data_IF_401073481365
#
_entry.id   IF_401073481365
#
_cell.length_a   1.000
_cell.length_b   1.000
_cell.length_c   1.000
_cell.angle_alpha   90.00
_cell.angle_beta   90.00
_cell.angle_gamma   90.00
#
_symmetry.space_group_name_H-M   'P 1'
#
loop_
_entity.id
_entity.type
_entity.pdbx_description
1 polymer ?
#
# COMPACT_ATOMS: atom_id res chain seq x y z
N UNK A 1 0.78 31.16 76.84
CA UNK A 1 1.17 31.27 75.20
C UNK A 1 1.26 29.52 74.74
N UNK A 2 -0.19 29.21 73.83
CA UNK A 2 -0.19 27.75 73.24
C UNK A 2 0.13 28.26 72.00
N UNK A 3 1.20 27.58 71.08
CA UNK A 3 1.40 27.48 69.82
C UNK A 3 0.37 26.55 69.20
N UNK A 4 0.19 26.49 67.80
CA UNK A 4 -0.37 25.71 67.05
C UNK A 4 0.45 24.70 66.35
N UNK A 5 0.21 23.49 66.60
CA UNK A 5 0.82 22.61 65.75
C UNK A 5 0.63 22.48 64.02
N UNK A 6 0.50 23.08 63.57
CA UNK A 6 0.37 22.93 61.94
C UNK A 6 0.67 21.70 61.20
N UNK A 7 -0.26 20.65 61.33
CA UNK A 7 0.21 19.02 60.57
C UNK A 7 0.15 19.72 58.95
N UNK A 8 1.12 19.73 58.15
CA UNK A 8 1.36 19.40 56.85
C UNK A 8 0.55 18.28 56.42
N UNK A 9 -0.21 18.09 55.91
CA UNK A 9 -1.04 16.76 54.95
C UNK A 9 -0.48 16.61 53.87
N UNK A 10 0.70 15.90 53.60
CA UNK A 10 1.27 15.55 52.03
C UNK A 10 0.47 14.09 51.46
N UNK A 11 -0.35 14.96 50.73
CA UNK A 11 -1.13 14.80 49.24
C UNK A 11 -0.41 13.77 48.31
N UNK A 12 0.28 12.21 48.89
CA UNK A 12 0.98 11.49 47.73
C UNK A 12 -0.13 11.73 46.40
N UNK A 13 0.19 11.95 45.31
CA UNK A 13 -0.25 11.76 44.20
C UNK A 13 0.19 10.77 43.90
N UNK A 14 -0.61 9.52 43.14
CA UNK A 14 0.14 8.43 42.63
C UNK A 14 0.41 8.80 41.03
N UNK A 15 1.11 8.61 40.27
CA UNK A 15 0.96 8.76 39.13
C UNK A 15 -0.14 7.91 38.24
N UNK A 16 -0.87 8.80 37.98
CA UNK A 16 -2.12 7.85 37.17
C UNK A 16 -1.05 6.92 35.67
N UNK A 17 -1.24 5.72 36.09
CA UNK A 17 -0.96 4.72 34.88
C UNK A 17 -1.77 5.16 33.86
N UNK A 18 -1.13 5.50 33.00
CA UNK A 18 -1.56 5.52 31.24
C UNK A 18 -2.19 4.51 31.21
N UNK A 19 -3.27 4.13 30.65
CA UNK A 19 -3.72 2.50 30.29
C UNK A 19 -3.10 2.66 28.68
N UNK A 20 -1.86 1.54 28.47
CA UNK A 20 -1.67 1.66 27.36
C UNK A 20 -2.97 1.34 26.14
N UNK A 21 -2.84 1.74 25.32
CA UNK A 21 -4.25 1.51 24.63
C UNK A 21 -4.19 0.27 23.75
N UNK A 22 -5.40 -0.97 24.00
CA UNK A 22 -5.11 -2.33 23.22
C UNK A 22 -4.41 -2.54 21.77
N UNK A 23 -3.53 -3.04 21.89
CA UNK A 23 -3.36 -3.37 20.71
C UNK A 23 -3.94 -4.23 19.61
N UNK A 24 -4.40 -3.43 18.58
CA UNK A 24 -5.35 -3.72 17.50
C UNK A 24 -5.25 -5.06 16.93
N UNK A 25 -6.21 -6.01 16.78
CA UNK A 25 -6.13 -7.15 16.17
C UNK A 25 -5.54 -7.35 15.56
N UNK A 26 -5.38 -6.49 14.16
CA UNK A 26 -4.46 -6.90 13.25
C UNK A 26 -2.53 -6.81 13.41
N UNK A 27 -2.72 -6.29 14.04
CA UNK A 27 -1.25 -5.95 14.80
C UNK A 27 -0.91 -7.30 15.24
N UNK A 28 -1.40 -8.25 15.84
CA UNK A 28 -1.42 -9.57 16.76
C UNK A 28 -1.25 -10.52 15.44
N UNK A 29 -1.51 -10.32 14.27
CA UNK A 29 -1.45 -11.34 12.86
C UNK A 29 -0.33 -11.36 12.51
N UNK A 30 0.34 -10.21 12.52
CA UNK A 30 2.08 -9.96 12.97
C UNK A 30 3.29 -10.74 12.94
N UNK A 31 4.16 -11.27 12.83
CA UNK A 31 4.46 -11.36 11.38
C UNK A 31 3.72 -12.25 10.65
N UNK A 32 3.10 -11.83 9.77
CA UNK A 32 2.33 -12.93 8.29
C UNK A 32 3.29 -14.15 7.84
N UNK A 33 2.70 -15.34 8.17
CA UNK A 33 3.63 -16.38 7.89
C UNK A 33 3.95 -16.28 6.43
N UNK A 34 3.66 -15.77 5.57
CA UNK A 34 4.34 -15.73 4.49
C UNK A 34 5.72 -15.41 4.18
N UNK A 35 6.15 -14.18 5.04
CA UNK A 35 6.96 -13.46 4.96
C UNK A 35 8.49 -14.72 5.08
N UNK A 36 7.92 -15.58 6.19
CA UNK A 36 9.10 -16.66 6.45
C UNK A 36 9.86 -17.79 5.00
N UNK A 37 8.80 -17.24 3.98
CA UNK A 37 9.66 -18.22 3.14
C UNK A 37 10.36 -17.12 2.06
N UNK A 38 10.59 -15.56 2.48
CA UNK A 38 11.12 -15.17 1.74
C UNK A 38 12.32 -14.74 2.32
N UNK A 39 13.57 -14.65 1.33
CA UNK A 39 14.91 -13.55 2.20
C UNK A 39 14.85 -12.51 2.88
N UNK A 40 15.36 -12.27 3.94
CA UNK A 40 14.81 -10.81 4.79
C UNK A 40 16.23 -10.14 4.09
N UNK A 41 16.11 -9.07 3.76
CA UNK A 41 17.33 -7.79 3.64
C UNK A 41 17.09 -6.56 4.59
N UNK A 42 18.31 -7.04 5.41
CA UNK A 42 19.04 -5.84 6.36
C UNK A 42 18.48 -5.03 5.80
N UNK A 43 18.12 -3.36 6.35
CA UNK A 43 18.11 -2.17 6.16
C UNK A 43 18.11 -1.27 7.45
N UNK A 44 18.60 0.05 7.58
CA UNK A 44 19.28 0.60 8.47
C UNK A 44 17.44 1.39 9.29
N UNK A 45 16.84 1.74 8.32
CA UNK A 45 15.28 2.44 8.61
C UNK A 45 14.68 0.82 9.25
N UNK A 46 14.32 1.16 10.83
CA UNK A 46 13.33 0.19 11.00
C UNK A 46 11.92 0.39 10.90
N UNK A 47 11.49 1.55 10.42
CA UNK A 47 10.11 1.53 10.01
C UNK A 47 9.40 0.23 8.93
N UNK A 48 11.10 0.14 8.00
CA UNK A 48 10.40 -0.73 6.85
C UNK A 48 11.08 -2.33 7.82
N UNK A 49 10.40 -2.98 6.71
CA UNK A 49 11.27 -4.68 6.14
C UNK A 49 11.10 -4.74 5.13
N UNK A 50 12.28 -5.17 4.60
CA UNK A 50 12.89 -5.53 2.86
C UNK A 50 13.02 -7.10 2.96
N UNK A 51 11.61 -7.74 1.99
CA UNK A 51 12.34 -8.37 1.32
C UNK A 51 12.92 -8.96 -0.19
N UNK A 52 13.20 -10.05 -0.46
CA UNK A 52 13.82 -10.49 -1.81
C UNK A 52 12.68 -11.31 -2.60
N UNK A 53 11.63 -11.10 -3.05
CA UNK A 53 10.85 -12.40 -3.24
C UNK A 53 11.01 -12.92 -5.13
N UNK A 54 11.74 -12.15 -5.75
CA UNK A 54 12.86 -12.40 -7.06
C UNK A 54 13.87 -11.64 -7.14
N UNK A 55 14.66 -11.87 -8.25
CA UNK A 55 16.34 -11.82 -8.24
C UNK A 55 16.08 -10.64 -8.61
N UNK A 56 16.98 -9.59 -7.62
CA UNK A 56 16.96 -8.13 -8.30
C UNK A 56 15.68 -7.24 -7.78
N UNK A 57 14.56 -7.74 -7.24
CA UNK A 57 13.37 -7.26 -6.70
C UNK A 57 13.45 -7.01 -5.23
N UNK A 58 12.80 -6.21 -4.69
CA UNK A 58 12.87 -5.86 -2.93
C UNK A 58 11.74 -5.33 -3.03
N UNK A 59 10.62 -6.50 -2.16
CA UNK A 59 9.62 -5.89 -1.37
C UNK A 59 9.95 -5.08 -0.02
N UNK A 60 9.48 -3.85 -0.51
CA UNK A 60 9.87 -2.54 0.86
C UNK A 60 8.72 -2.89 1.92
N UNK A 61 8.30 -2.91 3.06
CA UNK A 61 7.22 -3.77 3.47
C UNK A 61 7.16 -2.52 4.75
N UNK A 62 5.74 -1.76 5.07
CA UNK A 62 5.72 -1.09 6.37
C UNK A 62 4.91 -1.73 7.27
N UNK A 63 5.37 -2.89 7.99
CA UNK A 63 4.68 -3.68 8.83
C UNK A 63 4.16 -2.59 10.44
N UNK A 64 4.46 -1.43 10.21
CA UNK A 64 3.54 -0.95 11.52
C UNK A 64 2.33 -0.26 11.31
N UNK A 65 1.89 -0.23 10.32
CA UNK A 65 0.70 0.83 9.82
C UNK A 65 -0.46 -0.36 9.05
N UNK A 66 -1.59 -0.25 9.35
CA UNK A 66 -2.46 -1.41 9.34
C UNK A 66 -2.99 -1.63 7.36
N UNK A 67 -2.81 -0.56 6.60
CA UNK A 67 -2.35 -1.02 5.40
C UNK A 67 -1.41 -1.92 5.00
N UNK A 68 -0.45 -2.05 5.67
CA UNK A 68 1.11 -2.62 5.41
C UNK A 68 1.31 -2.90 4.21
N UNK A 69 1.29 -1.30 3.49
CA UNK A 69 1.62 -0.84 2.11
C UNK A 69 2.99 -1.67 1.81
N UNK A 70 3.07 -2.18 0.40
CA UNK A 70 4.23 -2.96 0.45
C UNK A 70 4.91 -2.23 -1.74
N UNK A 71 5.70 -1.13 -1.06
CA UNK A 71 6.90 -0.79 -2.68
C UNK A 71 7.38 -1.54 -2.94
N UNK A 72 7.83 -1.74 -4.47
CA UNK A 72 8.60 -2.61 -5.05
C UNK A 72 9.81 -1.68 -5.75
N UNK A 73 11.08 -2.05 -5.05
CA UNK A 73 12.19 -1.32 -5.96
C UNK A 73 12.59 -2.69 -7.09
N UNK A 74 12.65 -2.25 -7.92
CA UNK A 74 13.11 -3.36 -9.35
C UNK A 74 14.43 -3.03 -9.94
N UNK A 75 15.62 -3.19 -9.86
CA UNK A 75 16.98 -3.30 -10.18
C UNK A 75 17.34 -3.61 -11.24
N UNK A 76 17.87 -3.10 -12.24
CA UNK A 76 18.42 -3.52 -13.96
C UNK A 76 19.69 -3.10 -13.98
N UNK A 77 20.36 -3.48 -15.11
CA UNK A 77 21.67 -2.99 -15.00
C UNK A 77 22.23 -2.06 -15.05
N UNK A 78 21.14 -0.78 -15.52
CA UNK A 78 21.75 0.35 -15.54
C UNK A 78 21.08 1.43 -14.27
N UNK A 79 19.63 0.78 -14.32
CA UNK A 79 19.00 2.11 -13.83
C UNK A 79 17.46 0.98 -12.75
N UNK A 80 17.19 1.67 -11.93
CA UNK A 80 16.34 1.06 -10.57
C UNK A 80 14.55 1.63 -11.06
N UNK A 81 13.60 0.73 -11.06
CA UNK A 81 12.48 1.56 -10.59
C UNK A 81 11.62 1.36 -9.21
N UNK A 82 11.30 2.74 -8.52
CA UNK A 82 10.54 2.25 -6.87
C UNK A 82 9.13 2.29 -7.30
N UNK A 83 8.68 1.15 -7.37
CA UNK A 83 6.83 0.99 -7.71
C UNK A 83 6.54 1.36 -6.69
N UNK A 84 6.05 2.34 -6.05
CA UNK A 84 4.95 2.84 -4.79
C UNK A 84 6.34 3.12 -3.55
N UNK A 85 5.99 4.29 -3.11
CA UNK A 85 6.82 5.01 -2.10
C UNK A 85 6.12 5.12 -0.32
N UNK A 86 4.95 4.27 -0.46
CA UNK A 86 4.31 3.72 1.05
C UNK A 86 3.58 5.19 1.56
N UNK A 87 3.62 5.09 2.91
CA UNK A 87 3.15 5.68 3.71
C UNK A 87 3.90 7.40 3.57
N UNK A 88 5.21 7.28 3.47
CA UNK A 88 5.79 8.15 3.93
C UNK A 88 6.73 8.60 5.51
N UNK A 89 6.23 7.73 6.39
CA UNK A 89 6.35 7.66 7.87
C UNK A 89 7.85 7.62 7.95
N UNK A 90 8.09 6.34 7.00
CA UNK A 90 9.90 6.31 7.43
C UNK A 90 10.32 7.31 6.01
N UNK A 91 12.02 6.96 6.10
CA UNK A 91 13.01 7.54 4.96
C UNK A 91 12.93 6.57 3.77
N UNK A 92 12.49 6.18 2.91
CA UNK A 92 12.37 5.09 1.88
C UNK A 92 13.09 5.98 1.00
N UNK A 93 13.90 6.63 0.55
CA UNK A 93 14.97 6.73 -0.06
C UNK A 93 16.31 6.74 0.26
N UNK A 94 16.58 6.43 1.96
CA UNK A 94 17.60 6.17 2.10
C UNK A 94 17.38 4.45 2.01
N UNK A 95 16.47 4.01 2.42
CA UNK A 95 16.38 2.77 2.13
C UNK A 95 16.93 2.04 0.72
N UNK A 96 16.25 2.19 -0.04
CA UNK A 96 16.38 2.44 -1.65
C UNK A 96 18.13 2.74 -1.62
N UNK A 97 18.41 3.77 -1.45
CA UNK A 97 20.12 4.11 -1.62
C UNK A 97 20.62 2.72 -0.74
N UNK A 98 20.44 2.23 0.04
CA UNK A 98 21.27 0.85 0.85
C UNK A 98 21.12 0.17 -0.16
N UNK A 99 19.84 -0.40 -0.68
CA UNK A 99 19.04 -1.24 -1.91
C UNK A 99 20.10 -1.07 -3.44
N UNK A 100 20.33 -0.20 -3.83
CA UNK A 100 20.78 -0.09 -5.03
C UNK A 100 21.69 1.51 -5.01
N UNK A 101 22.86 1.77 -5.59
CA UNK A 101 23.20 2.95 -6.41
C UNK A 101 22.54 3.04 -7.83
N UNK A 102 22.13 2.45 -8.26
CA UNK A 102 21.47 2.70 -9.97
C UNK A 102 20.42 3.86 -10.09
N UNK A 103 20.48 5.01 -10.78
CA UNK A 103 20.04 5.80 -11.32
C UNK A 103 18.28 5.39 -10.80
N UNK A 104 17.28 6.11 -10.00
CA UNK A 104 16.16 5.89 -9.65
C UNK A 104 14.87 6.81 -10.54
N UNK A 105 14.14 5.78 -11.06
CA UNK A 105 12.59 6.19 -11.29
C UNK A 105 11.25 5.95 -10.40
N UNK A 106 10.74 6.82 -10.14
CA UNK A 106 9.55 6.52 -8.98
C UNK A 106 8.63 6.56 -10.06
N UNK A 107 7.30 5.32 -9.92
CA UNK A 107 6.18 5.60 -10.36
C UNK A 107 5.14 4.92 -9.74
N UNK A 108 4.05 5.36 -9.70
CA UNK A 108 2.87 4.33 -8.32
C UNK A 108 1.78 3.78 -9.04
N UNK A 109 1.62 2.78 -8.18
CA UNK A 109 0.46 1.87 -8.33
C UNK A 109 -0.95 2.80 -8.81
N UNK A 110 -0.89 3.90 -8.13
CA UNK A 110 -2.05 4.84 -7.82
C UNK A 110 -1.42 5.67 -7.08
N UNK A 111 -2.67 6.90 -7.12
CA UNK A 111 -2.25 7.98 -6.06
C UNK A 111 -2.95 8.03 -5.05
N UNK A 112 -2.93 6.66 -4.07
CA UNK A 112 -3.83 7.15 -2.95
C UNK A 112 -2.27 7.26 -1.53
N UNK A 113 -3.21 7.95 -0.27
CA UNK A 113 -1.84 8.40 0.21
C UNK A 113 -0.89 7.48 0.45
N UNK A 114 -1.19 6.52 1.00
CA UNK A 114 -0.34 5.36 1.46
C UNK A 114 0.57 4.75 0.03
N UNK A 115 0.36 4.83 -1.19
CA UNK A 115 1.23 4.93 -2.20
C UNK A 115 2.20 6.21 -2.55
N UNK A 116 2.07 7.29 -2.33
CA UNK A 116 2.24 8.25 -2.46
C UNK A 116 3.47 9.28 -1.56
N UNK A 117 3.28 8.33 -0.15
CA UNK A 117 4.03 9.40 0.56
C UNK A 117 5.17 10.24 0.72
N UNK A 118 6.09 9.23 0.23
CA UNK A 118 7.60 9.90 -0.07
C UNK A 118 7.70 9.63 -0.96
N UNK A 119 7.03 10.00 -2.25
CA UNK A 119 7.24 10.60 -3.74
C UNK A 119 8.13 11.92 -3.71
N UNK A 120 7.95 12.43 -2.76
CA UNK A 120 8.68 13.92 -2.12
C UNK A 120 10.12 14.10 -2.02
N UNK A 121 10.68 12.92 -2.01
CA UNK A 121 11.94 12.62 -1.26
C UNK A 121 12.88 12.31 -3.29
N UNK A 122 11.76 12.48 -3.74
CA UNK A 122 12.53 11.83 -5.06
C UNK A 122 12.36 13.01 -6.32
N UNK A 123 13.52 13.04 -7.15
CA UNK A 123 13.45 14.61 -8.45
C UNK A 123 12.86 13.77 -9.61
N UNK A 124 12.61 12.15 -9.38
CA UNK A 124 12.03 11.74 -10.41
C UNK A 124 10.47 11.35 -10.23
N UNK A 125 9.75 10.96 -10.47
CA UNK A 125 8.38 10.98 -10.20
C UNK A 125 8.04 10.51 -11.26
N UNK A 126 7.01 9.61 -12.13
CA UNK A 126 6.30 9.50 -13.06
C UNK A 126 4.58 9.59 -12.25
N UNK A 127 3.60 9.75 -13.25
CA UNK A 127 2.85 9.34 -12.97
C UNK A 127 1.68 9.43 -13.90
N UNK A 128 0.22 8.94 -14.52
CA UNK A 128 -0.59 8.34 -15.31
C UNK A 128 -0.84 10.17 -15.19
N UNK A 129 -1.38 10.50 -16.84
CA UNK A 129 -2.08 12.22 -17.32
C UNK A 129 -3.35 11.91 -16.57
N UNK A 130 -3.76 12.18 -15.61
CA UNK A 130 -5.34 12.40 -14.93
C UNK A 130 -5.94 12.89 -13.82
N UNK A 131 -6.73 13.60 -13.70
CA UNK A 131 -7.11 14.71 -12.79
C UNK A 131 -6.82 13.97 -11.32
N UNK A 132 -6.85 12.72 -11.29
CA UNK A 132 -7.07 12.51 -9.76
C UNK A 132 -5.53 12.56 -9.32
N UNK A 133 -4.57 12.30 -10.04
CA UNK A 133 -2.80 11.89 -10.00
C UNK A 133 -2.17 13.57 -10.19
N UNK A 134 -2.88 14.47 -10.72
CA UNK A 134 -2.85 15.78 -10.65
C UNK A 134 -3.37 16.35 -9.24
N UNK A 135 -4.13 16.05 -8.65
CA UNK A 135 -5.14 16.23 -7.68
C UNK A 135 -4.54 15.88 -6.10
N UNK A 136 -4.00 14.24 -6.42
CA UNK A 136 -3.23 13.76 -5.33
C UNK A 136 -1.83 14.19 -4.98
N UNK A 137 -1.10 15.04 -6.18
CA UNK A 137 0.33 15.26 -6.18
C UNK A 137 0.63 16.69 -5.59
N UNK A 138 -0.63 16.76 -5.06
CA UNK A 138 -0.67 18.55 -4.38
C UNK A 138 -0.22 18.11 -3.18
N UNK A 139 -0.53 16.35 -2.62
CA UNK A 139 -0.51 16.15 -1.16
C UNK A 139 -1.71 16.48 -0.61
N UNK A 140 -2.05 16.12 1.08
CA UNK A 140 -3.53 16.10 1.61
C UNK A 140 -2.69 15.79 2.94
N UNK A 141 -3.35 16.96 3.96
CA UNK A 141 -3.41 16.72 5.53
C UNK A 141 -4.55 15.55 6.09
N UNK A 142 -5.25 16.12 5.28
CA UNK A 142 -6.94 14.95 5.64
C UNK A 142 -6.86 13.60 5.26
N UNK A 143 -6.59 13.53 4.05
CA UNK A 143 -6.31 11.89 3.73
C UNK A 143 -5.33 11.26 4.65
N UNK A 144 -4.21 11.67 4.94
CA UNK A 144 -2.62 10.85 5.36
C UNK A 144 -3.43 11.20 7.01
N UNK A 145 -4.10 11.97 8.02
CA UNK A 145 -4.23 11.77 9.37
C UNK A 145 -5.11 10.74 9.27
N UNK A 146 -6.14 10.43 8.00
CA UNK A 146 -6.96 9.58 8.71
C UNK A 146 -6.33 7.85 8.52
N UNK A 147 -5.12 8.12 7.97
CA UNK A 147 -4.22 6.66 8.04
C UNK A 147 -3.52 6.59 9.45
N UNK A 148 -3.52 7.66 9.85
CA UNK A 148 -2.57 7.09 11.44
C UNK A 148 -3.23 7.59 12.76
N UNK A 149 -4.79 6.67 12.39
CA UNK A 149 -5.79 6.81 13.70
C UNK A 149 -4.78 6.01 14.62
N UNK A 150 -5.00 5.90 16.16
CA UNK A 150 -4.30 5.07 16.94
C UNK A 150 -4.61 3.62 16.73
N UNK A 151 -5.43 3.32 16.13
CA UNK A 151 -5.92 1.71 15.87
C UNK A 151 -5.22 1.46 14.74
N UNK A 152 -4.97 2.04 13.83
CA UNK A 152 -4.21 1.94 12.37
C UNK A 152 -2.91 2.12 12.92
N UNK A 153 -1.77 2.02 14.16
CA UNK A 153 -0.71 1.99 14.15
C UNK A 153 -0.36 0.61 15.18
N UNK A 154 0.94 -0.02 14.52
CA UNK A 154 1.52 -0.96 15.72
C UNK A 154 2.63 -0.63 15.86
N UNK A 155 2.82 -0.77 17.23
CA UNK A 155 4.17 -0.35 18.21
C UNK A 155 4.24 1.38 17.67
N UNK A 156 6.00 1.77 17.46
CA UNK A 156 6.27 3.41 17.63
C UNK A 156 6.36 3.79 17.05
N UNK A 157 5.44 4.53 16.12
CA UNK A 157 6.07 5.66 14.89
C UNK A 157 7.44 6.00 15.33
N UNK A 158 8.33 6.32 14.30
CA UNK A 158 9.60 7.12 14.35
C UNK A 158 9.95 8.06 15.23
N UNK A 159 10.90 7.75 15.76
CA UNK A 159 11.66 8.95 16.39
C UNK A 159 11.76 10.12 16.10
N UNK A 160 10.84 11.42 16.09
CA UNK A 160 10.78 12.24 15.80
C UNK A 160 9.49 12.68 14.51
N UNK A 161 9.01 11.75 14.29
CA UNK A 161 7.88 11.51 13.88
C UNK A 161 6.60 12.78 14.98
N UNK A 162 6.05 13.61 13.99
CA UNK A 162 4.80 14.13 14.81
C UNK A 162 3.08 13.86 14.01
N UNK A 163 2.71 12.62 14.47
CA UNK A 163 1.48 12.41 13.72
C UNK A 163 0.32 13.48 13.79
N UNK A 164 0.63 14.92 14.33
CA UNK A 164 0.01 16.00 14.36
C UNK A 164 0.28 16.59 13.45
N UNK A 165 1.50 16.72 12.89
CA UNK A 165 1.31 17.77 11.57
C UNK A 165 1.94 16.37 10.24
N UNK A 166 1.42 15.17 10.54
CA UNK A 166 1.62 14.58 9.18
C UNK A 166 0.57 14.88 8.27
N UNK A 167 1.23 14.84 6.67
CA UNK A 167 0.57 14.75 5.65
C UNK A 167 1.39 14.18 4.76
N UNK A 168 0.56 13.95 3.82
CA UNK A 168 1.01 13.32 2.22
C UNK A 168 1.81 14.93 1.91
N UNK A 169 3.35 14.97 1.68
CA UNK A 169 3.56 16.41 1.26
C UNK A 169 3.55 16.34 -0.41
N UNK A 170 3.68 17.29 -1.00
CA UNK A 170 3.28 17.85 -2.45
C UNK A 170 4.73 17.12 -3.32
N UNK A 171 4.52 16.79 -4.09
CA UNK A 171 5.56 16.41 -5.26
C UNK A 171 5.37 16.83 -6.49
N UNK A 172 6.29 16.71 -7.10
CA UNK A 172 6.37 16.66 -8.55
C UNK A 172 6.11 16.00 -9.86
N UNK A 173 5.43 15.70 -10.59
CA UNK A 173 5.48 14.89 -11.91
C UNK A 173 6.06 15.34 -12.46
N UNK A 174 7.47 14.70 -12.91
CA UNK A 174 8.37 14.54 -13.83
C UNK A 174 8.18 14.37 -15.44
N UNK A 175 7.31 13.37 -15.42
CA UNK A 175 6.55 12.87 -16.45
C UNK A 175 5.61 12.04 -16.87
N UNK A 176 4.92 12.40 -17.58
CA UNK A 176 3.68 11.54 -17.31
C UNK A 176 3.96 10.08 -18.13
N UNK A 177 2.91 8.68 -17.68
CA UNK A 177 3.44 7.84 -18.55
C UNK A 177 1.55 7.46 -19.10
N UNK A 178 1.52 6.40 -19.89
CA UNK A 178 0.38 5.74 -20.38
C UNK A 178 0.47 4.21 -20.38
N UNK A 179 -0.55 3.25 -20.72
CA UNK A 179 -0.39 2.07 -20.90
C UNK A 179 0.55 1.84 -21.93
N UNK A 180 1.60 0.59 -21.87
CA UNK A 180 2.00 0.33 -22.84
C UNK A 180 3.79 0.89 -22.90
N UNK A 181 3.64 1.74 -22.22
CA UNK A 181 4.99 2.32 -21.76
C UNK A 181 5.68 1.69 -21.38
N UNK A 182 6.89 1.80 -21.42
CA UNK A 182 8.29 0.94 -21.33
C UNK A 182 9.77 1.08 -20.41
N UNK A 183 9.87 0.89 -19.71
CA UNK A 183 11.24 1.56 -18.64
C UNK A 183 11.82 0.48 -19.29
N UNK A 184 13.00 0.76 -19.92
CA UNK A 184 14.26 0.26 -20.08
C UNK A 184 15.29 0.39 -18.93
N UNK A 185 15.25 -0.67 -17.99
CA UNK A 185 16.62 -0.56 -16.59
C UNK A 185 17.78 -1.15 -17.27
N UNK A 186 17.83 -1.53 -18.30
CA UNK A 186 19.35 -2.64 -18.25
C UNK A 186 19.29 -3.97 -18.64
N UNK A 187 18.87 -4.82 -19.34
CA UNK A 187 19.31 -6.15 -19.26
C UNK A 187 17.75 -6.77 -18.75
N UNK A 188 16.98 -5.26 -18.19
CA UNK A 188 15.58 -5.68 -17.44
C UNK A 188 14.17 -4.75 -18.36
N UNK A 189 13.45 -4.92 -19.01
CA UNK A 189 12.51 -4.30 -19.52
C UNK A 189 10.99 -4.23 -18.49
N UNK A 190 10.59 -3.12 -17.94
CA UNK A 190 8.76 -2.98 -17.29
C UNK A 190 8.01 -2.05 -18.25
N UNK A 191 7.41 -2.80 -18.46
CA UNK A 191 5.51 -2.85 -19.40
C UNK A 191 4.78 -2.03 -18.15
N UNK A 192 4.00 -1.20 -18.59
CA UNK A 192 3.02 -0.44 -17.99
C UNK A 192 1.60 -0.85 -18.44
N UNK A 193 0.83 -1.92 -17.90
CA UNK A 193 -0.64 -1.58 -17.87
C UNK A 193 -1.26 -0.98 -16.88
N UNK A 194 -2.78 -0.21 -17.71
CA UNK A 194 -3.12 0.41 -17.55
C UNK A 194 -4.59 0.12 -17.01
N UNK A 195 -4.52 -0.27 -15.44
CA UNK A 195 -5.78 -1.41 -14.79
C UNK A 195 -6.38 -0.33 -14.01
N UNK A 196 -7.22 1.20 -14.62
CA UNK A 196 -8.37 1.08 -13.54
C UNK A 196 -9.30 0.94 -13.48
N UNK A 197 -9.87 1.49 -12.13
CA UNK A 197 -11.31 0.69 -11.60
C UNK A 197 -11.24 1.07 -9.86
N UNK A 198 -9.81 0.71 -9.58
CA UNK A 198 -9.96 1.07 -7.68
C UNK A 198 -9.64 2.57 -8.01
N UNK A 199 -9.02 3.10 -8.42
CA UNK A 199 -8.56 4.56 -9.12
C UNK A 199 -8.70 4.88 -10.46
N UNK A 200 -8.92 6.00 -11.02
CA UNK A 200 -8.52 6.26 -12.54
C UNK A 200 -7.13 5.88 -13.05
N UNK A 201 -6.27 6.40 -12.08
CA UNK A 201 -5.25 6.19 -12.62
C UNK A 201 -4.03 5.28 -12.22
N UNK A 202 -4.94 3.97 -11.90
CA UNK A 202 -4.79 2.82 -11.80
C UNK A 202 -3.71 2.25 -12.55
N UNK A 203 -2.53 1.34 -12.11
CA UNK A 203 -1.67 0.79 -13.58
C UNK A 203 -0.90 -0.75 -12.55
N UNK A 204 -0.60 -1.49 -13.19
CA UNK A 204 0.21 -2.54 -12.69
C UNK A 204 1.35 -2.70 -13.93
N UNK A 205 2.61 -3.54 -13.00
CA UNK A 205 3.55 -3.36 -13.94
C UNK A 205 4.08 -4.72 -14.65
N UNK A 206 4.11 -4.92 -15.44
CA UNK A 206 4.51 -6.11 -15.98
C UNK A 206 6.44 -6.73 -16.16
N UNK A 207 7.05 -7.06 -16.01
CA UNK A 207 8.68 -7.62 -16.38
C UNK A 207 7.86 -9.25 -16.59
N UNK A 208 7.90 -8.93 -17.82
CA UNK A 208 7.20 -10.40 -19.33
C UNK A 208 8.23 -11.14 -18.87
N UNK A 209 9.81 -10.83 -19.18
CA UNK A 209 10.89 -11.56 -19.20
C UNK A 209 11.41 -12.75 -17.89
N UNK A 210 11.33 -12.07 -16.86
CA UNK A 210 11.07 -12.67 -15.38
C UNK A 210 9.59 -13.52 -15.11
N UNK A 211 8.78 -12.76 -15.84
CA UNK A 211 7.14 -13.49 -15.23
C UNK A 211 6.85 -13.18 -14.29
N UNK A 212 6.67 -11.37 -13.89
CA UNK A 212 6.47 -10.79 -12.84
C UNK A 212 5.35 -9.78 -13.22
N UNK A 213 4.68 -10.06 -12.55
CA UNK A 213 3.25 -9.12 -12.39
C UNK A 213 2.95 -7.74 -11.16
N UNK A 214 3.20 -6.54 -10.87
CA UNK A 214 3.18 -6.01 -9.89
C UNK A 214 1.40 -5.48 -9.90
N UNK A 215 0.98 -5.67 -8.89
CA UNK A 215 -0.41 -5.03 -9.38
C UNK A 215 -1.29 -4.14 -8.49
N UNK A 216 -0.09 -3.39 -7.31
CA UNK A 216 -0.50 -2.33 -7.07
C UNK A 216 -2.01 -2.85 -5.88
N UNK A 217 -3.34 -2.14 -6.08
CA UNK A 217 -4.72 -2.42 -5.81
C UNK A 217 -5.33 -3.08 -6.59
N UNK A 218 -4.99 -2.77 -7.82
CA UNK A 218 -6.27 -3.99 -8.80
C UNK A 218 -5.74 -5.44 -8.18
N UNK A 219 -4.97 -6.42 -6.93
CA UNK A 219 -5.63 -7.16 -6.69
C UNK A 219 -4.22 -7.23 -5.55
N UNK A 220 -4.38 -7.32 -4.29
CA UNK A 220 -3.91 -8.25 -3.37
C UNK A 220 -4.43 -9.29 -2.43
N UNK A 221 -3.40 -9.97 -1.56
CA UNK A 221 -4.23 -10.66 -0.73
C UNK A 221 -5.05 -10.58 0.60
N UNK A 222 -6.23 -9.99 0.44
CA UNK A 222 -7.24 -9.19 1.49
C UNK A 222 -8.29 -8.81 1.09
N UNK A 223 -8.84 -7.58 1.76
CA UNK A 223 -9.89 -7.18 1.04
C UNK A 223 -9.43 -6.01 0.08
N UNK A 224 -10.08 -6.10 -0.87
CA UNK A 224 -10.04 -5.75 -2.06
C UNK A 224 -10.92 -4.31 -1.78
N UNK A 225 -10.31 -3.30 -1.42
CA UNK A 225 -11.20 -1.60 -1.43
C UNK A 225 -11.44 -1.10 -2.72
N UNK A 226 -13.16 -1.04 -2.60
CA UNK A 226 -13.76 -0.65 -4.07
C UNK A 226 -15.10 0.13 -3.72
N UNK A 227 -14.89 1.21 -2.68
CA UNK A 227 -15.72 1.91 -2.54
C UNK A 227 -15.61 3.06 -2.36
N UNK A 228 -14.82 3.59 -2.63
CA UNK A 228 -13.97 5.43 -2.77
C UNK A 228 -14.99 6.02 -3.97
N UNK A 229 -15.30 7.33 -4.09
CA UNK A 229 -16.22 7.98 -4.83
C UNK A 229 -15.53 7.97 -6.40
N UNK A 230 -14.02 7.50 -6.87
CA UNK A 230 -13.20 7.67 -7.79
C UNK A 230 -13.68 6.12 -8.51
N UNK A 231 -13.74 4.89 -7.66
CA UNK A 231 -13.97 3.70 -8.10
C UNK A 231 -14.87 3.57 -9.04
N UNK A 232 -14.82 2.87 -10.26
CA UNK A 232 -15.41 2.67 -11.18
C UNK A 232 -15.37 0.70 -11.27
N UNK A 233 -16.58 0.61 -11.19
CA UNK A 233 -16.61 -1.15 -11.40
C UNK A 233 -16.56 -1.79 -12.52
N UNK A 234 -16.52 -1.15 -13.54
CA UNK A 234 -17.06 -1.80 -14.74
C UNK A 234 -15.20 -1.60 -15.19
N UNK A 235 -14.84 -0.45 -15.08
CA UNK A 235 -13.50 -0.26 -15.93
C UNK A 235 -12.65 -1.30 -14.40
N UNK A 236 -13.06 -1.78 -13.08
CA UNK A 236 -12.05 -2.98 -12.57
C UNK A 236 -12.10 -4.18 -13.23
N UNK A 237 -13.89 -4.66 -13.57
CA UNK A 237 -14.18 -5.88 -14.13
C UNK A 237 -12.99 -5.84 -15.27
N UNK A 238 -13.04 -5.02 -16.50
CA UNK A 238 -12.29 -4.86 -17.34
C UNK A 238 -10.76 -5.26 -17.38
N UNK A 239 -10.09 -4.60 -15.81
CA UNK A 239 -9.11 -4.25 -15.73
C UNK A 239 -8.00 -5.47 -15.52
N UNK A 240 -8.79 -6.41 -14.50
CA UNK A 240 -9.03 -8.12 -13.64
C UNK A 240 -8.80 -8.61 -14.86
N UNK A 241 -10.10 -8.91 -15.74
CA UNK A 241 -9.93 -9.60 -17.02
C UNK A 241 -8.75 -9.77 -17.94
N UNK A 242 -8.03 -8.39 -17.91
CA UNK A 242 -7.11 -8.33 -18.67
C UNK A 242 -5.73 -8.69 -18.50
N UNK A 243 -5.95 -8.55 -16.95
CA UNK A 243 -4.92 -9.09 -16.11
C UNK A 243 -4.57 -10.83 -15.57
N UNK A 244 -5.99 -11.45 -15.83
CA UNK A 244 -6.02 -12.81 -15.84
C UNK A 244 -5.94 -13.45 -17.47
N UNK A 245 -5.88 -13.03 -18.41
CA UNK A 245 -5.11 -13.41 -19.36
C UNK A 245 -3.72 -13.43 -19.69
N UNK A 246 -2.74 -12.78 -18.74
CA UNK A 246 -1.50 -12.77 -18.94
C UNK A 246 -0.90 -14.01 -17.75
N UNK A 247 -2.28 -14.52 -17.05
CA UNK A 247 -1.47 -15.40 -15.56
C UNK A 247 -0.80 -16.72 -16.29
N UNK A 248 -0.85 -17.17 -17.83
CA UNK A 248 -0.30 -18.20 -18.25
C UNK A 248 1.23 -17.93 -18.53
N UNK A 249 1.40 -16.71 -18.25
CA UNK A 249 3.17 -16.17 -18.75
C UNK A 249 3.50 -15.88 -17.79
N UNK A 250 2.98 -15.43 -16.36
CA UNK A 250 3.91 -15.30 -15.28
C UNK A 250 4.10 -16.66 -14.49
N UNK A 251 5.08 -16.23 -13.39
CA UNK A 251 5.48 -16.88 -12.42
C UNK A 251 5.32 -16.67 -10.88
N UNK A 252 4.96 -14.98 -10.85
CA UNK A 252 4.76 -14.58 -9.99
C UNK A 252 3.21 -13.17 -9.55
N UNK A 253 2.85 -13.12 -8.70
CA UNK A 253 1.88 -12.16 -9.10
C UNK A 253 2.59 -11.31 -7.77
N UNK A 254 2.52 -9.72 -7.76
CA UNK A 254 2.77 -8.81 -6.30
C UNK A 254 2.53 -7.98 -6.65
N UNK A 255 1.63 -8.17 -4.97
CA UNK A 255 0.29 -7.01 -4.75
C UNK A 255 1.18 -5.86 -4.13
N UNK A 256 0.31 -4.84 -3.53
CA UNK A 256 0.73 -3.75 -2.96
C UNK A 256 0.52 -4.11 -1.22
N UNK A 257 -0.26 -4.74 -0.62
CA UNK A 257 -0.45 -4.89 0.81
C UNK A 257 -0.77 -6.46 1.01
N UNK A 258 -0.19 -6.86 2.79
CA UNK A 258 -0.35 -7.72 3.74
C UNK A 258 0.78 -8.56 3.16
N UNK A 259 0.94 -9.37 2.08
CA UNK A 259 1.82 -10.41 1.40
C UNK A 259 1.83 -9.92 0.20
N UNK A 260 3.65 -9.95 0.20
CA UNK A 260 4.01 -9.71 -1.53
C UNK A 260 4.33 -10.79 -2.87
N UNK A 261 3.52 -11.72 -2.19
CA UNK A 261 3.57 -12.98 -3.78
C UNK A 261 1.87 -13.64 -3.78
N UNK A 262 1.75 -13.85 -4.54
CA UNK A 262 0.67 -14.93 -4.94
C UNK A 262 1.26 -16.09 -6.19
N UNK A 263 0.57 -16.78 -6.41
CA UNK A 263 0.35 -17.40 -7.43
C UNK A 263 -0.59 -17.28 -8.80
N UNK A 264 0.36 -16.86 -9.98
CA UNK A 264 -0.88 -16.40 -10.92
C UNK A 264 -1.99 -16.64 -10.91
N UNK A 265 -1.93 -18.15 -11.19
CA UNK A 265 -3.58 -18.72 -11.05
C UNK A 265 -4.77 -17.52 -10.14
N UNK A 266 -4.32 -16.87 -8.85
CA UNK A 266 -5.10 -16.08 -8.39
C UNK A 266 -5.83 -14.99 -9.24
N UNK A 267 -5.15 -14.27 -10.25
CA UNK A 267 -5.87 -13.75 -11.25
C UNK A 267 -6.64 -13.96 -11.83
N UNK A 268 -7.53 -15.67 -12.65
CA UNK A 268 -8.52 -16.07 -13.03
C UNK A 268 -9.25 -15.91 -12.06
N UNK A 269 -8.85 -16.48 -11.17
CA UNK A 269 -9.92 -16.79 -9.85
C UNK A 269 -10.63 -15.49 -9.34
N UNK A 270 -9.59 -14.25 -9.51
CA UNK A 270 -10.16 -12.99 -8.81
C UNK A 270 -11.05 -12.64 -9.77
N UNK A 271 -11.09 -12.39 -11.36
CA UNK A 271 -11.77 -12.63 -12.42
C UNK A 271 -12.98 -12.88 -12.42
N UNK A 272 -12.82 -14.33 -11.71
CA UNK A 272 -14.30 -15.11 -11.76
C UNK A 272 -15.05 -14.86 -10.41
N UNK A 273 -14.30 -14.28 -9.34
CA UNK A 273 -15.20 -14.00 -8.38
C UNK A 273 -15.67 -12.98 -8.66
N UNK A 274 -15.18 -11.64 -9.08
CA UNK A 274 -15.91 -10.67 -9.37
C UNK A 274 -16.97 -10.54 -10.25
N UNK A 275 -16.69 -11.62 -11.45
CA UNK A 275 -18.17 -11.48 -11.83
C UNK A 275 -19.34 -11.95 -11.51
N UNK A 276 -19.16 -12.99 -10.50
CA UNK A 276 -20.33 -13.78 -9.04
C UNK A 276 -20.16 -12.34 -8.63
N UNK A 277 -19.57 -11.70 -8.17
CA UNK A 277 -20.21 -10.32 -7.38
C UNK A 277 -21.40 -9.28 -8.10
N UNK A 278 -20.49 -9.44 -9.46
CA UNK A 278 -21.65 -8.55 -10.03
C UNK A 278 -22.93 -9.29 -10.57
N UNK A 279 -23.14 -10.29 -10.54
CA UNK A 279 -24.32 -11.33 -10.95
C UNK A 279 -25.06 -11.65 -9.57
N UNK A 280 -24.55 -11.24 -8.29
CA UNK A 280 -25.36 -11.07 -7.17
C UNK A 280 -25.46 -12.40 -6.66
N UNK A 281 -24.33 -13.07 -6.63
CA UNK A 281 -23.91 -14.18 -6.40
C UNK A 281 -22.81 -14.26 -4.94
N UNK A 282 -22.72 -12.89 -4.10
CA UNK A 282 -21.61 -13.31 -3.35
C UNK A 282 -22.56 -13.31 -2.08
N UNK A 283 -21.65 -13.65 -0.82
CA UNK A 283 -22.34 -13.15 0.52
C UNK A 283 -22.70 -12.07 0.68
N UNK A 284 -22.67 -10.98 1.57
CA UNK A 284 -22.80 -9.61 1.83
C UNK A 284 -22.36 -9.79 3.36
N UNK A 285 -21.55 -8.77 3.71
CA UNK A 285 -21.58 -8.40 5.21
C UNK A 285 -21.97 -6.73 5.38
N UNK A 286 -22.38 -5.90 6.51
CA UNK A 286 -22.28 -5.19 6.57
C UNK A 286 -20.66 -4.27 7.29
N UNK A 287 -20.36 -3.77 6.54
CA UNK A 287 -18.99 -3.07 7.49
C UNK A 287 -19.02 -1.86 8.10
N UNK A 288 -19.04 -0.38 7.56
CA UNK A 288 -19.39 0.52 7.87
C UNK A 288 -20.35 1.16 7.44
N UNK A 289 -20.98 2.74 7.56
CA UNK A 289 -22.00 3.61 7.15
C UNK A 289 -22.18 3.49 5.67
N UNK A 290 -22.82 2.81 4.73
CA UNK A 290 -23.10 2.72 3.49
C UNK A 290 -22.27 1.88 2.56
N UNK A 291 -21.26 1.15 3.22
CA UNK A 291 -20.46 -0.42 2.69
C UNK A 291 -20.90 -1.20 3.22
N UNK A 292 -20.64 -2.25 2.00
CA UNK A 292 -20.94 -3.83 2.70
C UNK A 292 -19.43 -4.95 1.83
N UNK A 293 -19.13 -5.93 2.55
CA UNK A 293 -18.49 -6.62 1.92
C UNK A 293 -19.08 -7.69 1.49
N UNK A 294 -18.41 -7.98 0.27
CA UNK A 294 -19.08 -8.59 -1.39
C UNK A 294 -18.24 -10.37 -0.76
N UNK A 295 -18.37 -11.07 0.06
CA UNK A 295 -17.77 -12.45 0.29
C UNK A 295 -18.01 -13.79 -0.91
N UNK A 296 -16.90 -13.85 -1.55
CA UNK A 296 -17.21 -15.01 -3.06
C UNK A 296 -15.57 -15.94 -2.86
N UNK A 297 -15.74 -17.49 -2.75
CA UNK A 297 -14.48 -17.93 -3.00
C UNK A 297 -13.06 -17.46 -3.29
N UNK A 298 -13.27 -16.92 -1.67
CA UNK A 298 -12.37 -16.52 -0.87
C UNK A 298 -11.37 -15.41 -1.55
N UNK A 299 -12.32 -14.34 -2.22
CA UNK A 299 -12.37 -13.45 -2.32
C UNK A 299 -12.86 -12.77 -1.10
N UNK A 300 -13.01 -10.93 -0.96
CA UNK A 300 -13.21 -10.34 -0.08
C UNK A 300 -12.97 -8.31 -0.72
N UNK A 301 -14.41 -8.43 -1.09
CA UNK A 301 -14.50 -6.69 -1.42
C UNK A 301 -15.35 -5.74 -0.84
N UNK A 302 -14.83 -4.65 -0.23
CA UNK A 302 -15.35 -3.53 0.46
C UNK A 302 -15.92 -2.72 -0.96
N UNK A 303 -17.58 -2.58 -1.20
CA UNK A 303 -17.67 -1.64 -2.13
C UNK A 303 -19.13 -1.34 -1.21
N UNK A 304 -19.73 0.08 -2.18
CA UNK A 304 -20.86 0.65 -1.79
C UNK A 304 -21.79 -0.39 -1.51
N UNK A 305 -22.61 -0.15 -0.55
CA UNK A 305 -23.94 -0.75 -0.34
C UNK A 305 -24.74 -0.47 -1.45
N UNK A 306 -25.67 -0.94 -2.21
CA UNK A 306 -26.53 -1.24 -3.21
C UNK A 306 -27.77 -0.14 -2.60
N UNK A 307 -28.11 1.19 -3.44
CA UNK A 307 -29.50 2.17 -3.44
C UNK A 307 -30.46 0.78 -2.58
N UNK A 308 -30.89 1.36 -1.60
CA UNK A 308 -32.22 0.48 -1.35
C UNK A 308 -31.91 -0.96 -0.54
N UNK A 309 -31.35 -1.00 0.30
CA UNK A 309 -31.14 -1.78 1.66
C UNK A 309 -30.47 -1.26 2.66
#
# INVERSE_FOLDING_TARGET
MRNPVILALCILQSPALLAQAPIPDWCRMLPRPEYKTLERIPVSDRWFEVYQPAPSVFAIYEPHQWEETIGYLIVGEKRALQFDTGMGIGDIKKVTSELTSRPLVVLNSHTHPDHVGGNWEFDTVHGMDTEFTRRNARGSREAAQAEIAPDHVCGSLPKGFDPKTYATRPWKISAYTRDGDRFDLGGRTIEVIATPGHTPDSISLLDRANGLLFTGDTYYPGTIYLSSPETDLDAYGASIHRLAALAPGLKLVLGAHNVPVAPPTVLQRLASAFDKVRAGKATLTPDSPGNVIYKVDGFSFLMRAPVGH
#
